data_IF_993208209633
#
_entry.id   IF_993208209633
#
_cell.length_a   1.000
_cell.length_b   1.000
_cell.length_c   1.000
_cell.angle_alpha   90.00
_cell.angle_beta   90.00
_cell.angle_gamma   90.00
#
_symmetry.space_group_name_H-M   'P 1'
#
loop_
_entity.id
_entity.type
_entity.pdbx_description
1 polymer ?
#
# COMPACT_ATOMS: atom_id res chain seq x y z
N UNK A 1 2.03 -10.51 -7.23
CA UNK A 1 2.87 -10.09 -6.33
C UNK A 1 2.64 -9.83 -5.15
N UNK A 2 2.94 -10.95 -4.38
CA UNK A 2 2.27 -11.15 -3.18
C UNK A 2 3.63 -10.90 -1.62
N UNK A 3 3.28 -9.86 -0.73
CA UNK A 3 4.12 -9.38 0.45
C UNK A 3 3.78 -8.97 1.30
N UNK A 4 4.33 -8.81 2.51
CA UNK A 4 4.28 -8.85 3.86
C UNK A 4 4.81 -7.38 4.08
N UNK A 5 3.83 -6.34 4.96
CA UNK A 5 4.18 -5.02 4.81
C UNK A 5 4.87 -5.04 6.21
N UNK A 6 6.03 -5.01 6.25
CA UNK A 6 6.58 -4.42 8.07
C UNK A 6 6.03 -2.91 8.36
N UNK A 7 6.37 -2.11 7.94
CA UNK A 7 5.78 -0.80 8.58
C UNK A 7 4.44 -0.53 8.27
N UNK A 8 4.30 -0.22 9.65
CA UNK A 8 2.81 0.27 9.89
C UNK A 8 2.42 1.95 9.08
N UNK A 9 2.20 1.49 7.71
CA UNK A 9 1.32 2.56 6.71
C UNK A 9 -0.51 2.92 7.47
N UNK A 10 -0.49 4.14 7.21
CA UNK A 10 -1.80 5.04 7.61
C UNK A 10 -2.48 5.32 5.92
N UNK A 11 -3.88 5.47 5.87
CA UNK A 11 -4.41 6.63 5.62
C UNK A 11 -4.57 7.88 5.61
N UNK A 12 -5.13 7.57 6.77
CA UNK A 12 -5.79 9.36 7.39
C UNK A 12 -4.93 9.37 8.75
N UNK A 13 -3.57 8.53 9.07
CA UNK A 13 -3.00 9.12 10.57
C UNK A 13 -3.70 8.51 11.60
N UNK A 14 -4.35 7.51 11.42
CA UNK A 14 -5.38 6.78 12.71
C UNK A 14 -5.21 5.41 12.71
N UNK A 15 -6.08 4.49 11.44
CA UNK A 15 -5.71 3.43 11.08
C UNK A 15 -5.09 2.91 10.45
N UNK A 16 -3.72 1.81 10.66
CA UNK A 16 -3.38 1.22 9.98
C UNK A 16 -3.71 0.56 8.64
N UNK A 17 -3.11 0.74 7.73
CA UNK A 17 -3.53 0.52 5.87
C UNK A 17 -3.00 -1.45 6.33
N UNK A 18 -4.13 -2.25 6.63
CA UNK A 18 -4.52 -3.30 6.55
C UNK A 18 -4.06 -4.41 5.17
N UNK A 19 -4.30 -2.98 4.41
CA UNK A 19 -4.07 -3.68 2.52
C UNK A 19 -3.64 -2.77 1.75
N UNK A 20 -2.47 -2.56 1.38
CA UNK A 20 -1.74 -1.83 0.03
C UNK A 20 -2.21 -2.25 -0.84
N UNK A 21 -2.09 -1.57 -2.24
CA UNK A 21 -1.84 -2.07 -3.87
C UNK A 21 -0.91 -1.47 -4.14
N UNK A 22 -0.60 -2.30 -5.72
CA UNK A 22 -0.13 -1.13 -6.34
C UNK A 22 -0.22 -1.55 -8.06
N UNK A 23 -0.59 -1.04 -8.81
CA UNK A 23 -0.44 -0.78 -10.40
C UNK A 23 0.40 -0.41 -10.83
N UNK A 24 1.91 -1.41 -10.74
CA UNK A 24 3.38 -1.44 -10.96
C UNK A 24 3.38 -0.32 -11.96
N UNK A 25 4.37 0.77 -12.43
CA UNK A 25 4.35 1.96 -13.40
C UNK A 25 5.10 1.04 -14.38
N UNK A 26 5.07 1.19 -15.92
CA UNK A 26 5.76 0.77 -17.02
C UNK A 26 6.84 1.76 -17.47
N UNK A 27 7.26 2.84 -16.73
CA UNK A 27 8.17 3.70 -17.05
C UNK A 27 8.35 4.79 -16.23
N UNK A 28 9.18 5.61 -16.24
CA UNK A 28 9.70 7.30 -14.96
C UNK A 28 8.33 8.04 -15.38
N UNK A 29 7.43 8.29 -16.31
CA UNK A 29 6.84 9.29 -16.80
C UNK A 29 5.49 8.22 -16.20
N UNK A 30 5.53 7.18 -15.45
CA UNK A 30 4.73 7.30 -14.29
C UNK A 30 3.23 6.65 -15.86
N UNK A 31 3.23 6.59 -17.38
CA UNK A 31 2.22 6.62 -17.94
C UNK A 31 1.06 5.42 -17.37
N UNK A 32 -0.01 6.24 -17.83
CA UNK A 32 -1.07 4.88 -17.50
C UNK A 32 -1.85 4.38 -18.87
N UNK A 33 -1.13 3.20 -19.31
CA UNK A 33 -1.42 2.53 -20.86
C UNK A 33 -2.34 1.11 -20.44
N UNK A 34 -2.98 0.74 -21.11
CA UNK A 34 -3.75 -0.57 -21.02
C UNK A 34 -3.40 -1.91 -20.46
N UNK A 35 -2.55 -1.68 -20.27
CA UNK A 35 -1.57 -2.87 -19.04
C UNK A 35 -2.26 -2.16 -17.56
N UNK A 36 -1.48 -1.11 -17.17
CA UNK A 36 -1.66 -0.56 -16.16
C UNK A 36 -3.47 -0.77 -15.53
N UNK A 37 -4.15 -0.09 -17.00
CA UNK A 37 -5.47 -0.09 -16.77
C UNK A 37 -6.23 -0.96 -16.15
N UNK A 38 -5.71 -2.28 -16.99
CA UNK A 38 -6.25 -3.86 -16.37
C UNK A 38 -5.97 -4.09 -14.84
N UNK A 39 -4.60 -3.64 -14.26
CA UNK A 39 -4.45 -4.02 -12.54
C UNK A 39 -4.98 -3.03 -12.12
N UNK A 40 -5.37 -1.67 -12.34
CA UNK A 40 -6.09 -0.85 -11.37
C UNK A 40 -7.45 -0.93 -11.57
N UNK A 41 -8.56 -1.51 -12.50
CA UNK A 41 -9.69 -1.80 -12.70
C UNK A 41 -9.89 -3.34 -11.75
N UNK A 42 -9.23 -3.96 -11.37
CA UNK A 42 -9.23 -4.70 -10.43
C UNK A 42 -8.91 -4.25 -9.22
N UNK A 43 -8.16 -3.92 -9.25
CA UNK A 43 -7.69 -2.90 -7.69
C UNK A 43 -8.81 -2.19 -7.20
N UNK A 44 -9.52 -1.15 -7.87
CA UNK A 44 -10.90 -0.86 -8.02
C UNK A 44 -11.54 -1.25 -7.16
N UNK A 45 -12.01 -2.65 -7.91
CA UNK A 45 -13.10 -3.20 -7.92
C UNK A 45 -12.67 -3.74 -6.41
N UNK A 46 -11.86 -4.40 -6.08
CA UNK A 46 -11.20 -4.67 -4.34
C UNK A 46 -11.53 -3.67 -3.51
N UNK A 47 -11.04 -2.61 -3.61
CA UNK A 47 -11.51 -1.60 -3.06
C UNK A 47 -12.91 -1.43 -2.98
N UNK A 48 -13.84 -1.43 -3.64
CA UNK A 48 -15.31 -1.16 -3.90
C UNK A 48 -15.77 -2.18 -2.95
N UNK A 49 -15.08 -3.39 -2.66
CA UNK A 49 -16.07 -4.24 -2.19
C UNK A 49 -15.70 -4.28 -0.74
N UNK A 50 -14.07 -3.93 0.01
CA UNK A 50 -13.57 -4.41 0.83
C UNK A 50 -13.62 -3.17 1.50
N UNK A 51 -13.54 -1.88 0.91
CA UNK A 51 -13.70 -0.77 1.56
C UNK A 51 -14.77 -0.26 2.74
N UNK A 52 -16.10 -1.22 2.41
CA UNK A 52 -17.01 -1.01 3.97
C UNK A 52 -16.99 -1.88 4.78
N UNK A 53 -16.01 -2.87 4.60
CA UNK A 53 -15.67 -3.94 5.81
C UNK A 53 -14.56 -3.09 6.30
N UNK A 54 -13.75 -2.78 6.06
CA UNK A 54 -12.67 -2.19 6.61
C UNK A 54 -12.35 -0.54 6.18
N UNK A 55 -13.31 -0.08 6.62
CA UNK A 55 -12.91 1.54 6.11
C UNK A 55 -12.19 3.09 6.71
N UNK A 56 -11.35 3.12 5.74
CA UNK A 56 -9.56 3.67 5.79
C UNK A 56 -8.69 3.35 6.49
N UNK A 57 -8.85 1.77 6.13
CA UNK A 57 -7.22 1.01 6.11
C UNK A 57 -7.35 -0.08 4.73
N UNK A 58 -7.41 0.75 4.07
CA UNK A 58 -6.97 0.04 2.51
C UNK A 58 -6.64 1.79 1.81
N UNK A 59 -4.96 1.45 1.13
CA UNK A 59 -4.01 2.28 0.47
C UNK A 59 -3.90 2.08 -0.31
N UNK A 60 -2.95 2.11 -1.17
CA UNK A 60 -2.34 2.44 -2.61
C UNK A 60 -0.82 2.93 -2.10
N UNK A 61 0.06 2.09 -2.73
CA UNK A 61 1.36 2.83 -2.92
C UNK A 61 2.14 3.78 -4.20
N UNK A 62 3.00 4.63 -3.82
CA UNK A 62 3.42 5.52 -4.81
C UNK A 62 3.61 4.96 -5.93
N UNK A 63 3.71 5.24 -7.22
CA UNK A 63 3.71 4.35 -8.45
C UNK A 63 4.95 4.98 -9.02
N UNK A 64 6.30 5.72 -7.91
CA UNK A 64 7.33 5.57 -8.79
C UNK A 64 7.87 4.33 -9.61
N UNK A 65 8.23 4.59 -10.49
CA UNK A 65 8.72 3.12 -11.42
C UNK A 65 10.64 3.14 -11.06
N UNK A 66 10.52 1.46 -10.83
CA UNK A 66 11.64 0.89 -10.04
C UNK A 66 12.06 0.03 -10.81
N UNK A 67 13.15 -0.13 -11.56
CA UNK A 67 13.37 -0.93 -13.02
C UNK A 67 14.30 -1.99 -12.35
N UNK A 68 14.31 -2.20 -11.21
CA UNK A 68 14.97 -3.98 -10.50
C UNK A 68 13.95 -4.31 -10.10
N UNK A 69 12.39 -3.90 -9.66
CA UNK A 69 11.64 -4.03 -9.27
C UNK A 69 10.76 -5.17 -10.27
N UNK A 70 10.30 -6.61 -9.63
CA UNK A 70 9.69 -7.68 -10.69
C UNK A 70 8.37 -6.92 -11.33
N UNK A 71 7.50 -6.71 -10.36
CA UNK A 71 6.24 -6.02 -10.76
C UNK A 71 6.46 -4.80 -12.10
N UNK A 72 6.98 -3.94 -11.77
CA UNK A 72 7.23 -2.89 -12.53
C UNK A 72 8.22 -3.79 -13.87
N UNK A 73 9.13 -4.47 -13.99
CA UNK A 73 9.33 -4.88 -15.21
C UNK A 73 8.31 -5.92 -16.02
N UNK A 74 7.57 -6.90 -15.28
CA UNK A 74 6.14 -7.21 -15.56
C UNK A 74 5.55 -6.51 -16.38
N UNK A 75 5.05 -5.37 -15.84
CA UNK A 75 4.17 -4.22 -16.11
C UNK A 75 4.78 -3.33 -17.77
N UNK A 76 5.91 -3.13 -17.55
CA UNK A 76 6.84 -3.03 -18.81
C UNK A 76 6.67 -3.97 -20.14
N UNK A 77 6.47 -5.03 -19.75
CA UNK A 77 6.72 -6.12 -20.53
C UNK A 77 4.93 -6.23 -20.93
N UNK A 78 4.17 -5.73 -20.69
CA UNK A 78 2.80 -5.65 -20.53
C UNK A 78 1.86 -6.49 -20.41
N UNK A 79 2.39 -7.28 -19.35
CA UNK A 79 1.66 -8.13 -18.61
C UNK A 79 0.81 -7.14 -17.20
N UNK A 80 -0.09 -7.17 -17.05
CA UNK A 80 -0.81 -6.42 -16.17
C UNK A 80 -0.52 -7.04 -14.60
N UNK A 81 0.06 -6.51 -14.16
CA UNK A 81 0.06 -6.87 -12.50
C UNK A 81 -0.19 -5.97 -11.23
N UNK A 82 -0.34 -6.43 -10.37
CA UNK A 82 -0.87 -6.28 -8.90
C UNK A 82 0.02 -6.62 -8.02
N UNK A 83 0.89 -5.59 -7.46
CA UNK A 83 1.00 -5.89 -5.60
C UNK A 83 0.17 -5.60 -4.73
N UNK A 84 0.14 -6.79 -4.17
CA UNK A 84 -0.81 -6.73 -2.85
C UNK A 84 0.55 -6.70 -1.78
N UNK A 85 -0.19 -6.18 -0.92
CA UNK A 85 0.72 -5.71 0.66
C UNK A 85 0.02 -6.47 1.81
N UNK A 86 0.26 -7.01 2.57
CA UNK A 86 -0.77 -7.93 3.95
C UNK A 86 0.20 -6.36 4.92
N UNK A 87 -0.77 -5.63 5.24
CA UNK A 87 -0.07 -4.54 6.41
C UNK A 87 -0.29 -5.20 7.85
N UNK A 88 -0.98 -3.99 8.38
CA UNK A 88 -1.34 -4.42 10.37
C UNK A 88 -2.91 -4.33 10.02
N UNK A 89 -3.46 -5.07 11.26
CA UNK A 89 -4.69 -4.58 11.58
C UNK A 89 -5.04 -4.08 13.31
N UNK A 90 -5.85 -3.32 13.74
CA UNK A 90 -5.75 -2.97 15.04
C UNK A 90 -5.72 -4.08 16.22
N UNK A 91 -5.09 -4.40 16.77
CA UNK A 91 -4.83 -5.49 18.63
C UNK A 91 -4.83 -7.16 17.14
N UNK A 92 -3.94 -6.71 16.25
CA UNK A 92 -4.16 -7.97 15.63
C UNK A 92 -2.49 -8.17 15.44
N UNK A 93 -1.79 -8.90 16.51
CA UNK A 93 -0.43 -9.06 16.72
C UNK A 93 -0.21 -10.74 16.12
N UNK A 94 -1.07 -11.50 16.05
CA UNK A 94 -0.76 -12.66 14.43
C UNK A 94 -1.17 -12.39 13.48
N UNK A 95 -1.13 -11.42 13.09
CA UNK A 95 -1.69 -11.13 12.04
C UNK A 95 -2.76 -12.14 11.59
N UNK A 96 -4.13 -12.56 11.84
CA UNK A 96 -4.89 -13.18 11.33
C UNK A 96 -6.38 -12.54 11.03
N UNK A 97 -6.28 -11.07 11.46
CA UNK A 97 -7.28 -10.24 10.72
C UNK A 97 -6.75 -9.87 9.40
N UNK A 98 -5.78 -9.81 9.59
CA UNK A 98 -4.70 -9.23 8.20
C UNK A 98 -4.80 -10.32 7.44
N UNK A 99 -4.76 -11.45 7.44
CA UNK A 99 -4.93 -12.73 6.85
C UNK A 99 -6.22 -13.11 6.12
N UNK A 100 -7.06 -12.62 6.88
CA UNK A 100 -8.55 -12.66 6.71
C UNK A 100 -8.86 -11.48 5.26
N UNK A 101 -8.79 -10.42 5.65
CA UNK A 101 -8.91 -9.61 4.47
C UNK A 101 -8.07 -9.71 3.18
N UNK A 102 -6.50 -9.99 3.40
CA UNK A 102 -6.05 -10.47 2.01
C UNK A 102 -6.13 -11.21 1.42
N UNK A 103 -6.80 -12.57 1.82
CA UNK A 103 -7.39 -13.64 1.41
C UNK A 103 -8.89 -13.42 0.36
N UNK A 104 -9.79 -12.85 1.48
CA UNK A 104 -10.49 -11.87 0.96
C UNK A 104 -10.43 -10.91 -0.74
N UNK A 105 -9.41 -10.19 -0.38
CA UNK A 105 -8.77 -9.41 -1.31
C UNK A 105 -8.18 -10.12 -2.78
N UNK A 106 -7.67 -11.48 -2.09
CA UNK A 106 -7.63 -11.95 -3.39
C UNK A 106 -8.13 -12.91 -4.09
N UNK A 107 -9.64 -13.42 -3.55
CA UNK A 107 -10.63 -14.05 -3.77
C UNK A 107 -11.11 -12.96 -4.95
N UNK A 108 -11.92 -12.02 -3.95
CA UNK A 108 -12.39 -10.79 -4.63
C UNK A 108 -11.52 -10.47 -6.21
N UNK A 109 -10.05 -10.16 -6.21
CA UNK A 109 -9.58 -10.27 -7.23
C UNK A 109 -9.74 -11.07 -8.54
N UNK A 110 -9.65 -12.54 -7.72
CA UNK A 110 -9.34 -13.47 -9.07
C UNK A 110 -11.40 -13.01 -9.52
N UNK A 111 -11.99 -13.06 -8.84
CA UNK A 111 -13.59 -12.90 -9.80
C UNK A 111 -13.61 -11.76 -10.37
N UNK A 112 -12.85 -10.39 -9.84
CA UNK A 112 -12.90 -8.97 -10.55
C UNK A 112 -12.61 -9.74 -12.40
N UNK A 113 -11.03 -10.04 -12.29
CA UNK A 113 -10.74 -11.01 -13.36
C UNK A 113 -11.94 -11.46 -14.58
N UNK A 114 -12.78 -12.07 -13.58
CA UNK A 114 -13.59 -13.39 -14.48
C UNK A 114 -14.73 -12.45 -14.62
N UNK A 115 -15.28 -11.78 -14.10
CA UNK A 115 -16.64 -11.06 -14.26
C UNK A 115 -16.46 -9.74 -15.00
N UNK A 116 -15.37 -8.83 -14.72
CA UNK A 116 -15.48 -7.71 -15.45
C UNK A 116 -15.88 -7.56 -16.49
N UNK A 117 -16.86 -7.15 -17.41
CA UNK A 117 -17.54 -6.23 -18.66
C UNK A 117 -16.25 -6.10 -19.78
N UNK A 118 -15.57 -5.19 -19.37
CA UNK A 118 -14.46 -5.11 -19.86
C UNK A 118 -12.84 -4.69 -19.06
N UNK A 119 -12.52 -4.99 -19.37
CA UNK A 119 -10.61 -5.28 -18.67
C UNK A 119 -10.41 -4.28 -17.64
N UNK A 120 -10.55 -2.88 -18.37
CA UNK A 120 -10.59 -1.58 -18.19
C UNK A 120 -11.54 -0.99 -17.22
N UNK A 121 -12.78 -1.94 -17.12
CA UNK A 121 -13.95 -1.13 -16.38
C UNK A 121 -13.52 -0.37 -14.98
N UNK A 122 -14.03 0.84 -14.89
CA UNK A 122 -13.84 1.87 -13.53
C UNK A 122 -12.36 1.80 -13.29
N UNK A 123 -11.26 1.93 -14.02
CA UNK A 123 -10.41 1.73 -13.80
C UNK A 123 -9.56 3.36 -13.05
N UNK A 124 -10.02 4.41 -13.27
CA UNK A 124 -10.22 5.67 -12.72
C UNK A 124 -10.57 5.81 -11.11
N UNK A 125 -11.16 4.99 -10.49
CA UNK A 125 -11.63 4.82 -9.28
C UNK A 125 -10.03 4.37 -8.08
N UNK A 126 -9.53 4.03 -8.91
CA UNK A 126 -8.33 3.68 -8.11
C UNK A 126 -7.39 5.11 -7.96
N UNK A 127 -7.64 5.85 -8.57
CA UNK A 127 -6.93 7.15 -8.17
C UNK A 127 -7.59 7.87 -6.99
N UNK A 128 -8.55 7.07 -6.77
CA UNK A 128 -9.55 7.43 -5.05
C UNK A 128 -9.21 6.92 -4.08
N UNK A 129 -8.33 5.69 -4.25
CA UNK A 129 -7.41 5.03 -3.14
C UNK A 129 -6.71 5.70 -2.28
N UNK A 130 -6.26 6.31 -0.96
CA UNK A 130 -5.63 7.23 -0.77
C UNK A 130 -4.41 6.48 -0.80
N UNK A 131 -3.32 7.06 -0.78
CA UNK A 131 -1.96 6.50 -0.56
C UNK A 131 -1.59 6.30 0.98
N UNK A 132 -0.69 5.25 0.98
CA UNK A 132 0.48 5.12 2.35
C UNK A 132 1.12 6.35 2.79
N UNK A 133 0.80 6.47 3.84
CA UNK A 133 1.69 7.45 4.55
C UNK A 133 2.65 6.43 5.82
N UNK A 134 3.24 7.13 5.95
CA UNK A 134 4.39 7.04 7.07
C UNK A 134 4.04 7.85 8.70
N UNK A 135 3.28 7.64 9.09
CA UNK A 135 3.21 8.54 10.32
C UNK A 135 2.92 7.87 11.57
N UNK A 136 3.81 6.68 11.64
CA UNK A 136 4.30 5.88 13.00
C UNK A 136 5.41 5.81 13.51
N UNK A 137 5.80 6.04 13.99
CA UNK A 137 7.66 5.74 14.62
C UNK A 137 7.80 4.73 15.64
N UNK A 138 8.72 4.41 15.83
CA UNK A 138 9.01 3.56 16.75
C UNK A 138 9.23 3.84 18.55
N UNK A 139 9.78 5.43 18.63
CA UNK A 139 9.73 5.89 20.06
C UNK A 139 9.15 7.22 19.51
N UNK A 140 8.87 8.12 20.15
CA UNK A 140 8.05 9.70 20.16
C UNK A 140 8.73 10.28 21.49
N UNK A 141 9.56 11.39 21.30
CA UNK A 141 9.72 11.86 22.49
C UNK A 141 8.93 13.25 22.40
N UNK A 142 7.91 13.91 23.32
CA UNK A 142 7.07 14.95 22.71
C UNK A 142 7.66 16.18 23.79
N UNK A 143 7.40 17.29 23.40
CA UNK A 143 7.93 18.53 23.76
C UNK A 143 9.29 18.18 24.48
N UNK A 144 10.39 18.24 23.53
CA UNK A 144 11.82 17.97 23.89
C UNK A 144 12.75 19.38 23.57
N UNK A 145 12.92 20.20 25.20
CA UNK A 145 13.44 20.95 25.13
C UNK A 145 15.11 21.13 24.64
N UNK A 146 15.65 21.80 23.72
CA UNK A 146 17.06 21.70 23.45
C UNK A 146 18.07 22.11 24.10
N UNK A 147 18.95 21.93 24.16
CA UNK A 147 19.92 22.75 25.01
C UNK A 147 20.80 23.37 24.20
N UNK A 148 20.53 24.68 23.43
CA UNK A 148 20.91 25.16 22.50
C UNK A 148 20.99 27.10 22.48
N UNK A 149 21.59 27.48 22.03
CA UNK A 149 21.61 28.69 21.65
C UNK A 149 20.44 29.52 21.82
N UNK A 150 19.10 28.47 20.99
CA UNK A 150 18.36 29.49 20.71
C UNK A 150 17.15 28.36 21.74
N UNK A 151 16.39 28.68 22.43
CA UNK A 151 14.98 28.04 23.17
C UNK A 151 14.10 27.24 22.26
N UNK A 152 14.06 26.41 22.12
CA UNK A 152 13.41 25.07 20.84
C UNK A 152 12.91 24.03 21.93
N UNK A 153 11.54 23.89 21.54
CA UNK A 153 10.64 22.84 21.68
C UNK A 153 9.94 21.79 20.31
N UNK A 154 10.54 20.79 20.54
CA UNK A 154 10.24 20.01 19.74
C UNK A 154 9.25 18.95 19.76
N UNK A 155 9.08 17.91 18.76
CA UNK A 155 8.65 16.37 19.10
C UNK A 155 9.88 15.94 18.18
N UNK A 156 10.37 14.63 18.72
CA UNK A 156 11.59 13.91 18.17
C UNK A 156 11.07 12.75 18.04
N UNK A 157 11.35 12.13 16.61
CA UNK A 157 10.61 10.53 16.20
C UNK A 157 12.05 10.43 16.23
N UNK A 158 11.62 8.91 16.18
CA UNK A 158 12.71 7.81 15.75
C UNK A 158 12.64 6.62 15.51
N UNK A 159 12.84 6.26 14.54
CA UNK A 159 12.35 4.90 13.54
C UNK A 159 14.01 3.72 13.83
N UNK A 160 13.48 2.35 13.66
CA UNK A 160 14.38 1.64 13.90
C UNK A 160 14.40 1.01 12.46
N UNK A 161 15.53 0.73 11.87
CA UNK A 161 16.24 0.31 10.97
C UNK A 161 16.63 -1.14 10.66
N UNK A 162 15.65 -2.42 10.01
CA UNK A 162 16.72 -3.42 10.67
C UNK A 162 17.67 -3.88 10.13
N UNK A 163 18.75 -4.20 9.80
CA UNK A 163 19.97 -4.64 9.30
C UNK A 163 20.23 -6.03 9.54
N UNK A 164 20.43 -6.76 8.35
CA UNK A 164 20.62 -7.89 8.12
C UNK A 164 22.65 -7.64 8.44
N UNK A 165 23.25 -8.02 9.61
CA UNK A 165 24.40 -8.25 9.80
C UNK A 165 25.28 -10.31 9.75
N UNK A 166 25.98 -10.35 8.90
CA UNK A 166 26.44 -11.53 8.72
C UNK A 166 25.12 -12.88 8.40
N UNK A 167 24.69 -12.95 7.67
CA UNK A 167 23.84 -13.94 6.95
C UNK A 167 24.73 -14.90 6.66
#
# INVERSE_FOLDING_TARGET
NLHEQRTIFTTDGKNPATLSFLAPSVNYQREINETRKKAMAVISRIFEILNPLIPNQIARYSDEFYPTSVGDNLSKMGLPTILFEGGHFINDYKREGTRKYYTLALYEGLKAIAELKSATENWENYQKIPENRETHYDIIYRNVKLNTDFECILDIAVQYREELRNG
#
